data_IF_921316166484
#
_entry.id   IF_921316166484
#
_cell.length_a   1.000
_cell.length_b   1.000
_cell.length_c   1.000
_cell.angle_alpha   90.00
_cell.angle_beta   90.00
_cell.angle_gamma   90.00
#
_symmetry.space_group_name_H-M   'P 1'
#
loop_
_entity.id
_entity.type
_entity.pdbx_description
1 polymer ?
#
# COMPACT_ATOMS: atom_id res chain seq x y z
N UNK A 1 10.80 8.61 -17.44
CA UNK A 1 9.54 8.93 -17.89
C UNK A 1 8.31 9.19 -16.77
N UNK A 2 8.17 10.74 -17.13
CA UNK A 2 7.50 11.37 -16.28
C UNK A 2 6.27 11.62 -16.23
N UNK A 3 5.89 10.91 -15.20
CA UNK A 3 4.26 10.81 -15.75
C UNK A 3 3.91 12.11 -15.13
N UNK A 4 3.69 12.58 -16.27
CA UNK A 4 2.78 14.41 -15.66
C UNK A 4 1.21 14.14 -15.97
N UNK A 5 0.51 13.59 -14.73
CA UNK A 5 -0.51 13.32 -14.53
C UNK A 5 -0.56 13.22 -12.70
N UNK A 6 -1.66 13.58 -12.24
CA UNK A 6 -1.32 13.17 -10.94
C UNK A 6 -1.91 12.03 -10.60
N UNK A 7 -0.99 11.34 -9.98
CA UNK A 7 -1.05 10.16 -9.68
C UNK A 7 -2.55 10.00 -8.59
N UNK A 8 -3.57 9.02 -9.35
CA UNK A 8 -4.62 8.48 -8.07
C UNK A 8 -4.18 8.25 -6.74
N UNK A 9 -5.08 8.66 -5.98
CA UNK A 9 -4.82 7.77 -4.51
C UNK A 9 -4.69 5.98 -4.56
N UNK A 10 -4.78 5.37 -5.50
CA UNK A 10 -4.59 3.72 -5.62
C UNK A 10 -3.34 4.13 -6.12
N UNK A 11 -2.72 4.62 -6.97
CA UNK A 11 -1.33 4.06 -7.89
C UNK A 11 -0.55 4.77 -6.89
N UNK A 12 -0.81 5.70 -5.82
CA UNK A 12 0.31 6.40 -4.77
C UNK A 12 0.33 5.50 -3.89
N UNK A 13 -0.88 4.93 -3.14
CA UNK A 13 -0.88 3.24 -2.51
C UNK A 13 0.00 2.21 -2.92
N UNK A 14 0.13 1.80 -4.10
CA UNK A 14 0.49 0.81 -4.63
C UNK A 14 2.28 1.20 -5.05
N UNK A 15 2.03 2.45 -5.54
CA UNK A 15 3.58 2.70 -5.80
C UNK A 15 4.45 3.08 -3.77
N UNK A 16 4.00 3.43 -3.43
CA UNK A 16 4.76 3.28 -2.09
C UNK A 16 4.70 1.81 -1.65
N UNK A 17 3.55 1.51 -1.19
CA UNK A 17 3.53 -0.17 -1.44
C UNK A 17 5.04 -0.96 -1.87
N UNK A 18 5.41 -0.79 -2.91
CA UNK A 18 6.16 -1.33 -4.36
C UNK A 18 7.71 -0.64 -3.77
N UNK A 19 7.61 0.56 -3.58
CA UNK A 19 9.13 0.96 -2.87
C UNK A 19 9.30 0.35 -1.11
N UNK A 20 8.73 0.32 -0.73
CA UNK A 20 9.03 0.12 0.56
C UNK A 20 8.46 -1.06 1.42
N UNK A 21 7.83 -2.30 0.70
CA UNK A 21 7.34 -3.46 0.38
C UNK A 21 6.14 -3.51 1.47
N UNK A 22 6.42 -3.36 3.16
CA UNK A 22 5.12 -3.37 3.81
C UNK A 22 5.05 -2.51 4.78
N UNK A 23 3.69 -1.71 5.20
CA UNK A 23 3.55 -0.59 5.43
C UNK A 23 2.20 -0.02 6.77
N UNK A 24 2.17 0.06 7.48
CA UNK A 24 1.26 0.63 8.47
C UNK A 24 0.09 1.58 7.98
N UNK A 25 -0.77 1.29 8.08
CA UNK A 25 -1.57 2.42 7.63
C UNK A 25 -1.11 4.30 8.37
N UNK A 26 -0.23 4.34 9.41
CA UNK A 26 0.20 5.79 9.71
C UNK A 26 1.07 6.01 8.45
N UNK A 27 2.29 4.93 8.26
CA UNK A 27 3.30 5.02 7.03
C UNK A 27 2.72 5.55 6.13
N UNK A 28 1.68 4.60 5.44
CA UNK A 28 0.66 5.05 4.52
C UNK A 28 -0.08 6.61 4.02
N UNK A 29 -0.38 6.84 5.23
CA UNK A 29 -0.77 8.07 5.37
C UNK A 29 0.24 9.51 5.10
N UNK A 30 1.44 8.72 5.98
CA UNK A 30 2.60 9.67 6.31
C UNK A 30 2.79 9.96 4.54
N UNK A 31 3.72 9.09 3.75
CA UNK A 31 4.08 8.70 2.50
C UNK A 31 2.84 9.06 1.41
N UNK A 32 1.78 8.96 1.31
CA UNK A 32 0.91 9.08 0.47
C UNK A 32 -0.06 10.68 0.37
N UNK A 33 0.22 11.48 1.97
CA UNK A 33 -0.20 12.30 2.41
C UNK A 33 -1.90 11.86 2.38
N UNK A 34 -2.42 11.04 2.13
CA UNK A 34 -3.99 10.35 2.21
C UNK A 34 -4.77 10.37 3.07
N UNK A 35 -5.21 11.18 4.09
CA UNK A 35 -6.19 11.07 5.11
C UNK A 35 -6.60 9.28 5.44
N UNK A 36 -6.68 8.73 6.52
CA UNK A 36 -6.39 7.27 6.71
C UNK A 36 -8.09 6.54 6.40
N UNK A 37 -8.74 7.40 6.04
CA UNK A 37 -10.22 6.96 6.28
C UNK A 37 -10.29 6.43 4.90
N UNK A 38 -9.80 7.21 3.92
CA UNK A 38 -9.23 7.28 2.35
C UNK A 38 -8.54 6.18 2.41
N UNK A 39 -7.63 6.30 2.80
CA UNK A 39 -6.68 5.01 2.85
C UNK A 39 -7.31 3.51 2.81
N UNK A 40 -8.14 3.31 3.74
CA UNK A 40 -8.95 2.58 4.18
C UNK A 40 -9.79 1.72 3.12
N UNK A 41 -10.20 2.36 2.53
CA UNK A 41 -11.45 2.39 1.50
C UNK A 41 -10.59 1.49 0.36
N UNK A 42 -9.42 2.19 -0.04
CA UNK A 42 -8.81 1.78 -1.32
C UNK A 42 -8.01 0.63 -0.88
N UNK A 43 -7.39 0.76 0.49
CA UNK A 43 -6.81 -0.73 0.61
C UNK A 43 -7.59 -1.67 0.84
N UNK A 44 -9.04 -1.60 1.29
CA UNK A 44 -10.37 -2.27 1.03
C UNK A 44 -10.37 -3.05 0.07
N UNK A 45 -10.58 -1.78 -0.74
CA UNK A 45 -10.56 -2.49 -2.54
C UNK A 45 -9.56 -3.15 -3.27
N UNK A 46 -8.42 -2.85 -2.89
CA UNK A 46 -7.19 -3.24 -3.25
C UNK A 46 -6.98 -5.07 -2.89
N UNK A 47 -7.77 -5.28 -1.59
CA UNK A 47 -7.33 -6.39 -1.21
C UNK A 47 -8.26 -7.24 -1.28
N UNK A 48 -9.63 -6.57 -1.78
CA UNK A 48 -10.79 -7.36 -2.71
C UNK A 48 -10.52 -8.03 -4.30
N UNK A 49 -9.55 -7.02 -5.22
CA UNK A 49 -8.80 -6.89 -6.36
C UNK A 49 -7.75 -7.69 -6.37
N UNK A 50 -7.24 -8.68 -4.90
CA UNK A 50 -6.10 -9.53 -4.90
C UNK A 50 -4.59 -8.89 -4.94
N UNK A 51 -4.40 -7.63 -5.14
CA UNK A 51 -3.87 -7.01 -5.17
C UNK A 51 -2.39 -6.46 -4.09
N UNK A 52 -3.51 -6.44 -2.47
CA UNK A 52 -2.93 -6.15 -1.10
C UNK A 52 -3.22 -7.20 -0.15
N UNK A 53 -2.24 -7.41 0.11
CA UNK A 53 -2.24 -8.21 1.71
C UNK A 53 -2.33 -7.42 2.68
N UNK A 54 -3.26 -7.87 3.44
CA UNK A 54 -3.74 -7.60 4.55
C UNK A 54 -2.76 -8.82 6.26
N UNK A 55 -2.03 -7.94 6.79
CA UNK A 55 -1.61 -8.93 7.91
C UNK A 55 -1.36 -8.09 9.52
N UNK A 56 -1.82 -8.74 10.04
CA UNK A 56 -0.76 -8.32 11.49
C UNK A 56 0.42 -8.29 12.05
N UNK A 57 1.43 -7.11 12.49
CA UNK A 57 2.29 -6.72 12.69
C UNK A 57 2.89 -6.62 14.09
N UNK A 58 4.07 -6.99 14.45
CA UNK A 58 4.69 -6.83 15.84
C UNK A 58 5.96 -5.72 15.95
N UNK A 59 5.85 -4.90 16.83
CA UNK A 59 6.90 -3.45 15.79
C UNK A 59 6.73 -3.09 18.08
N UNK A 60 8.11 -2.83 18.57
CA UNK A 60 7.86 -1.91 19.98
C UNK A 60 6.85 -2.57 20.58
N UNK A 61 6.30 -3.88 21.06
CA UNK A 61 5.53 -4.41 21.75
C UNK A 61 4.01 -4.11 21.36
N UNK A 62 3.51 -3.73 20.41
CA UNK A 62 2.57 -2.90 19.50
C UNK A 62 1.95 -4.25 18.29
N UNK A 63 0.58 -4.55 18.25
CA UNK A 63 0.17 -5.04 17.00
C UNK A 63 -0.36 -4.02 16.26
N UNK A 64 0.26 -4.00 15.22
CA UNK A 64 -0.18 -2.82 13.88
C UNK A 64 -0.76 -3.36 13.10
N UNK A 65 -1.73 -3.23 11.93
CA UNK A 65 -2.28 -3.33 10.24
C UNK A 65 -1.10 -3.55 9.78
N UNK A 66 -0.50 -4.31 9.06
CA UNK A 66 0.55 -4.36 8.04
C UNK A 66 -0.47 -4.65 6.78
N UNK A 67 0.30 -3.67 5.77
CA UNK A 67 -0.28 -4.04 4.40
C UNK A 67 0.97 -3.93 3.37
N UNK A 68 1.06 -5.07 2.24
CA UNK A 68 1.41 -5.30 1.33
C UNK A 68 1.72 -5.47 -0.20
N UNK A 69 2.26 -5.51 -0.88
CA UNK A 69 1.62 -6.06 -1.71
C UNK A 69 1.90 -7.76 -2.10
N UNK A 70 0.83 -7.94 -2.55
CA UNK A 70 0.21 -9.40 -3.30
C UNK A 70 1.67 -10.00 -4.28
N UNK A 71 2.78 -10.97 -3.80
CA UNK A 71 3.69 -11.36 -4.95
C UNK A 71 3.10 -11.37 -5.91
N UNK A 72 2.00 -12.29 -6.59
CA UNK A 72 1.42 -12.00 -7.56
C UNK A 72 1.67 -10.73 -8.94
N UNK A 73 1.12 -9.58 -7.83
CA UNK A 73 1.37 -8.29 -8.24
C UNK A 73 2.70 -7.73 -8.62
N UNK A 74 3.49 -8.34 -8.25
CA UNK A 74 4.89 -8.04 -8.06
C UNK A 74 5.35 -9.04 -9.25
N UNK A 75 5.10 -9.76 -9.60
CA UNK A 75 5.35 -10.71 -10.71
C UNK A 75 4.73 -10.05 -11.99
N UNK A 76 3.61 -9.58 -11.54
CA UNK A 76 2.97 -8.65 -12.84
C UNK A 76 3.41 -7.39 -13.45
N UNK A 77 3.66 -6.79 -12.30
CA UNK A 77 4.83 -5.92 -12.43
C UNK A 77 6.70 -5.41 -12.55
N UNK A 78 7.13 -6.86 -12.65
CA UNK A 78 8.69 -7.40 -13.53
C UNK A 78 9.07 -6.44 -12.50
N UNK A 79 8.79 -6.60 -10.89
CA UNK A 79 9.48 -5.28 -9.64
C UNK A 79 10.34 -6.70 -9.39
N UNK A 80 11.65 -6.62 -9.53
CA UNK A 80 12.55 -7.79 -9.02
C UNK A 80 13.49 -7.11 -8.14
#
# INVERSE_FOLDING_TARGET
MTYKGHLTAKEKILLVLAEKGSCSLEELEKYTRIKRNVLLVHLTRLAKEGLVYRGWGHFGGKTFRKYSLKSKYKEELKLE
#
